data_IF_584155190603
#
_entry.id   IF_584155190603
#
_cell.length_a   1.000
_cell.length_b   1.000
_cell.length_c   1.000
_cell.angle_alpha   90.00
_cell.angle_beta   90.00
_cell.angle_gamma   90.00
#
_symmetry.space_group_name_H-M   'P 1'
#
loop_
_entity.id
_entity.type
_entity.pdbx_description
1 polymer ?
#
# COMPACT_ATOMS: atom_id res chain seq x y z
N UNK A 1 -4.40 6.08 -9.88
CA UNK A 1 -5.34 5.49 -8.77
C UNK A 1 -6.47 5.76 -8.49
N UNK A 2 -7.70 5.62 -7.38
CA UNK A 2 -8.49 6.71 -6.96
C UNK A 2 -8.57 6.32 -5.36
N UNK A 3 -8.52 7.33 -4.22
CA UNK A 3 -8.47 7.21 -3.16
C UNK A 3 -9.98 6.61 -2.87
N UNK A 4 -9.77 5.52 -1.91
CA UNK A 4 -10.85 4.90 -1.41
C UNK A 4 -11.36 5.30 0.07
N UNK A 5 -10.42 5.46 1.10
CA UNK A 5 -10.44 5.29 2.72
C UNK A 5 -9.44 6.54 3.08
N UNK A 6 -9.66 7.22 3.85
CA UNK A 6 -9.08 8.60 4.41
C UNK A 6 -9.01 8.03 5.95
N UNK A 7 -8.29 7.99 6.78
CA UNK A 7 -8.77 7.79 8.30
C UNK A 7 -7.32 8.58 9.44
N UNK A 8 -7.53 9.59 10.15
CA UNK A 8 -6.95 10.52 10.31
C UNK A 8 -5.30 10.67 9.37
N UNK A 9 -4.33 10.38 9.72
CA UNK A 9 -3.17 10.85 8.73
C UNK A 9 -2.98 9.75 7.96
N UNK A 10 -3.78 8.81 7.61
CA UNK A 10 -3.58 7.45 6.84
C UNK A 10 -4.47 7.73 5.88
N UNK A 11 -4.46 7.47 4.29
CA UNK A 11 -4.57 7.19 2.87
C UNK A 11 -4.31 6.18 2.52
N UNK A 12 -5.94 5.41 1.82
CA UNK A 12 -5.65 4.27 0.98
C UNK A 12 -6.04 4.65 -0.01
N UNK A 13 -5.09 4.69 -1.52
CA UNK A 13 -5.13 4.62 -2.82
C UNK A 13 -5.58 3.10 -3.18
N UNK A 14 -6.12 3.08 -4.59
CA UNK A 14 -6.26 1.89 -5.38
C UNK A 14 -5.84 2.19 -6.72
N UNK A 15 -5.39 1.51 -7.60
CA UNK A 15 -5.02 1.29 -8.75
C UNK A 15 -5.04 -0.23 -9.50
N UNK A 16 -5.70 -0.28 -10.87
CA UNK A 16 -6.14 -0.99 -11.54
C UNK A 16 -4.68 -2.28 -11.69
N UNK A 17 -4.92 -3.58 -11.53
CA UNK A 17 -3.84 -4.56 -11.49
C UNK A 17 -2.89 -4.62 -12.58
N UNK A 18 -3.47 -3.84 -13.82
CA UNK A 18 -2.99 -3.92 -15.39
C UNK A 18 -1.66 -2.46 -15.19
N UNK A 19 -1.59 -1.79 -14.04
CA UNK A 19 -0.48 -0.81 -14.16
C UNK A 19 -0.01 -0.47 -12.63
N UNK A 20 0.53 -1.64 -12.37
CA UNK A 20 1.38 -1.98 -10.83
C UNK A 20 2.16 -0.52 -10.77
N UNK A 21 3.23 -0.55 -11.74
CA UNK A 21 4.27 0.63 -11.65
C UNK A 21 3.52 2.03 -11.79
N UNK A 22 2.62 2.41 -12.14
CA UNK A 22 1.44 3.69 -12.15
C UNK A 22 1.30 3.87 -10.26
N UNK A 23 1.57 2.96 -9.79
CA UNK A 23 1.59 3.01 -7.95
C UNK A 23 2.75 3.20 -7.70
N UNK A 24 3.66 2.66 -8.29
CA UNK A 24 5.06 2.99 -7.60
C UNK A 24 5.36 4.80 -8.10
N UNK A 25 5.59 5.02 -9.48
CA UNK A 25 5.80 6.30 -9.78
C UNK A 25 4.92 7.27 -9.03
N UNK A 26 3.52 6.91 -8.35
CA UNK A 26 2.85 7.85 -7.55
C UNK A 26 3.34 8.37 -6.56
N UNK A 27 4.06 6.83 -5.47
CA UNK A 27 4.65 6.82 -4.50
C UNK A 27 6.08 7.53 -4.67
N UNK A 28 6.48 7.31 -6.11
CA UNK A 28 7.94 7.68 -5.67
C UNK A 28 7.76 9.80 -5.83
N UNK A 29 6.61 9.89 -6.74
CA UNK A 29 6.38 11.45 -6.70
C UNK A 29 5.93 11.93 -5.58
N UNK A 30 5.09 11.39 -5.02
CA UNK A 30 5.06 11.52 -3.86
C UNK A 30 5.95 12.05 -2.56
N UNK A 31 6.75 11.11 -2.99
CA UNK A 31 8.33 11.11 -1.58
C UNK A 31 9.19 12.21 -2.19
N UNK A 32 9.04 12.62 -3.69
CA UNK A 32 9.84 13.43 -4.42
C UNK A 32 9.49 14.91 -3.36
N UNK A 33 8.19 15.16 -3.25
CA UNK A 33 7.87 16.41 -2.05
C UNK A 33 8.24 16.34 -0.96
N UNK A 34 9.49 17.38 -0.98
CA UNK A 34 10.31 17.59 0.07
C UNK A 34 9.38 18.33 1.12
N UNK A 35 7.81 18.81 0.97
CA UNK A 35 7.07 19.30 2.10
C UNK A 35 6.51 18.13 2.97
N UNK A 36 6.38 17.01 2.39
CA UNK A 36 5.69 15.97 2.35
C UNK A 36 6.44 14.72 3.00
N UNK A 37 6.75 14.04 4.31
CA UNK A 37 7.33 13.20 4.97
C UNK A 37 6.40 12.07 5.06
N UNK A 38 6.00 11.21 4.13
CA UNK A 38 5.77 10.16 4.04
C UNK A 38 5.90 9.17 3.86
N UNK A 39 5.79 7.85 4.44
CA UNK A 39 5.69 6.41 4.38
C UNK A 39 4.23 5.99 3.28
N UNK A 40 4.80 4.92 3.05
CA UNK A 40 4.08 4.32 1.40
C UNK A 40 4.54 2.57 1.78
N UNK A 41 3.29 1.96 1.94
CA UNK A 41 2.90 0.45 1.40
C UNK A 41 2.44 0.04 0.08
N UNK A 42 3.16 -0.49 -0.74
CA UNK A 42 2.53 -1.19 -2.11
C UNK A 42 2.02 -2.54 -1.83
N UNK A 43 0.89 -3.33 -2.19
CA UNK A 43 0.42 -4.75 -2.05
C UNK A 43 -0.49 -4.62 -3.22
N UNK A 44 -0.71 -5.96 -3.76
CA UNK A 44 -1.38 -6.38 -4.88
C UNK A 44 -1.93 -7.54 -4.46
N UNK A 45 -3.05 -7.80 -4.75
CA UNK A 45 -3.96 -9.03 -4.87
C UNK A 45 -5.39 -8.55 -5.05
N UNK A 46 -5.87 -9.91 -4.14
CA UNK A 46 -7.64 -9.82 -3.95
C UNK A 46 -8.43 -9.21 -2.96
N UNK A 47 -9.66 -8.03 -3.20
CA UNK A 47 -9.77 -7.42 -2.28
C UNK A 47 -11.40 -7.41 -3.08
N UNK A 48 -12.28 -7.10 -1.99
CA UNK A 48 -13.48 -6.91 -2.18
C UNK A 48 -13.59 -5.30 -2.20
N UNK A 49 -14.79 -4.50 -3.22
CA UNK A 49 -14.56 -3.16 -3.17
C UNK A 49 -16.05 -2.83 -3.06
N UNK A 50 -16.74 -2.07 -2.62
CA UNK A 50 -18.50 -1.58 -3.04
C UNK A 50 -18.78 -0.65 -1.59
N UNK A 51 -19.92 -0.71 -1.46
CA UNK A 51 -20.51 -0.07 -0.63
C UNK A 51 -21.22 -0.86 0.84
N UNK A 52 -20.21 -0.63 1.97
CA UNK A 52 -20.12 -1.21 3.31
C UNK A 52 -21.06 -0.79 4.49
N UNK A 53 -22.11 -1.72 5.24
CA UNK A 53 -22.69 -1.04 6.35
C UNK A 53 -23.86 -1.41 6.06
N UNK A 54 -24.58 -0.72 7.10
CA UNK A 54 -26.47 -1.04 7.29
C UNK A 54 -27.16 0.04 6.60
N UNK A 55 -28.54 0.09 6.31
CA UNK A 55 -29.15 0.93 5.36
C UNK A 55 -29.19 2.17 6.14
N UNK A 56 -28.63 2.56 7.43
CA UNK A 56 -29.15 3.67 7.61
C UNK A 56 -27.12 4.67 7.35
N UNK A 57 -26.53 3.37 7.15
CA UNK A 57 -24.98 4.27 7.32
C UNK A 57 -24.30 3.06 6.08
N UNK A 58 -24.24 3.74 4.85
CA UNK A 58 -23.41 2.96 4.15
C UNK A 58 -22.21 3.65 3.65
N UNK A 59 -21.39 3.64 3.20
CA UNK A 59 -19.67 4.33 2.74
C UNK A 59 -19.15 3.07 1.91
N UNK A 60 -18.55 3.69 0.98
CA UNK A 60 -17.41 2.93 0.07
C UNK A 60 -16.65 2.65 0.66
N UNK A 61 -16.07 0.97 0.46
CA UNK A 61 -14.65 0.64 1.35
C UNK A 61 -14.01 -0.13 0.26
N UNK A 62 -12.86 -1.13 1.33
CA UNK A 62 -11.90 -1.96 0.12
C UNK A 62 -12.04 -2.97 1.96
N UNK A 63 -12.63 -3.94 1.52
CA UNK A 63 -12.05 -5.54 2.51
C UNK A 63 -11.31 -6.22 2.22
N UNK A 64 -10.58 -6.78 2.83
CA UNK A 64 -9.70 -8.32 1.97
C UNK A 64 -8.44 -8.35 3.10
N UNK A 65 -7.85 -9.73 3.06
CA UNK A 65 -6.52 -9.60 3.89
C UNK A 65 -5.23 -8.21 3.88
N UNK A 66 -5.50 -8.08 2.55
CA UNK A 66 -4.56 -6.65 2.03
C UNK A 66 -4.26 -5.53 3.20
N UNK A 67 -5.44 -5.13 3.40
CA UNK A 67 -5.90 -3.92 4.46
C UNK A 67 -4.72 -3.99 5.85
N UNK A 68 -5.22 -5.08 6.33
CA UNK A 68 -3.90 -5.77 7.06
C UNK A 68 -2.40 -5.58 7.19
N UNK A 69 -2.63 -6.55 6.14
CA UNK A 69 -0.65 -6.31 5.80
C UNK A 69 -0.42 -4.92 5.45
N UNK A 70 -1.10 -3.97 4.79
CA UNK A 70 -0.75 -2.61 4.51
C UNK A 70 -0.48 -1.82 5.58
N UNK A 71 -1.21 -1.90 6.49
CA UNK A 71 -1.09 -1.39 8.14
C UNK A 71 0.05 -2.05 8.59
N UNK A 72 0.65 -3.36 8.38
CA UNK A 72 1.43 -3.58 8.98
C UNK A 72 2.78 -3.47 8.57
N UNK A 73 2.83 -3.14 7.09
CA UNK A 73 4.02 -2.56 6.63
C UNK A 73 4.01 -1.09 6.72
N UNK A 74 3.18 -0.47 6.85
CA UNK A 74 3.51 0.86 7.29
C UNK A 74 4.15 1.11 8.35
N UNK A 75 3.31 0.18 9.42
CA UNK A 75 4.13 0.40 11.15
C UNK A 75 5.61 -0.24 10.70
N UNK A 76 5.94 -0.49 10.06
CA UNK A 76 7.44 -1.13 10.06
C UNK A 76 8.48 -0.23 9.13
N UNK A 77 7.98 0.48 8.25
CA UNK A 77 8.32 1.78 7.36
C UNK A 77 9.13 2.91 8.69
N UNK A 78 8.36 3.07 9.52
CA UNK A 78 8.99 3.87 10.27
C UNK A 78 10.52 3.99 10.82
N UNK A 79 10.77 2.37 11.52
CA UNK A 79 11.68 2.18 11.99
C UNK A 79 13.18 1.94 11.25
N UNK A 80 12.69 1.37 9.76
CA UNK A 80 13.44 1.38 8.92
C UNK A 80 14.26 2.69 8.02
N UNK A 81 13.67 3.77 8.11
CA UNK A 81 13.83 4.82 7.80
C UNK A 81 13.34 4.36 5.92
N UNK A 82 12.38 3.60 5.85
CA UNK A 82 12.61 2.90 4.06
C UNK A 82 11.23 4.00 4.07
N UNK A 83 11.09 4.57 2.94
CA UNK A 83 10.19 5.73 2.60
C UNK A 83 8.78 5.04 1.43
N UNK A 84 9.11 3.84 1.18
CA UNK A 84 8.05 2.51 0.05
C UNK A 84 8.77 1.96 0.71
N UNK A 85 7.70 0.71 1.11
CA UNK A 85 7.85 -0.90 1.37
C UNK A 85 7.11 -1.89 -0.35
N UNK A 86 7.66 -2.67 -1.00
CA UNK A 86 6.72 -3.31 -1.90
C UNK A 86 7.06 -4.82 -1.17
N UNK A 87 6.14 -5.57 -1.15
CA UNK A 87 6.21 -7.07 -1.18
C UNK A 87 6.77 -7.53 -2.18
N UNK A 88 7.53 -8.78 -1.91
CA UNK A 88 8.18 -9.15 -2.69
C UNK A 88 7.36 -9.76 -4.28
N UNK A 89 6.06 -10.35 -3.56
CA UNK A 89 5.17 -10.96 -4.75
C UNK A 89 4.68 -10.21 -5.95
N UNK A 90 5.30 -8.58 -5.53
CA UNK A 90 4.47 -7.73 -6.53
C UNK A 90 5.86 -6.81 -7.47
N UNK A 91 7.42 -7.34 -6.98
CA UNK A 91 8.68 -6.52 -7.03
C UNK A 91 8.75 -7.25 -8.86
N UNK A 92 8.03 -8.47 -9.14
CA UNK A 92 8.48 -8.83 -10.71
C UNK A 92 7.88 -7.88 -11.50
N UNK A 93 6.68 -6.91 -10.65
CA UNK A 93 6.10 -5.67 -11.86
C UNK A 93 7.11 -4.24 -11.30
N UNK A 94 8.06 -4.35 -10.78
CA UNK A 94 8.72 -3.37 -10.32
C UNK A 94 9.67 -3.37 -10.98
N UNK A 95 10.62 -4.22 -11.09
CA UNK A 95 11.91 -4.68 -11.61
C UNK A 95 12.28 -3.85 -13.16
N UNK A 96 10.86 -3.68 -13.91
CA UNK A 96 11.48 -2.66 -14.98
C UNK A 96 12.36 -1.70 -14.74
N UNK A 97 11.83 -1.02 -14.23
CA UNK A 97 12.02 0.51 -13.89
C UNK A 97 12.56 0.93 -13.01
N UNK A 98 13.06 -0.03 -11.79
CA UNK A 98 13.24 0.22 -10.66
C UNK A 98 14.65 -0.57 -9.58
N UNK A 99 15.23 -0.56 -9.29
CA UNK A 99 16.06 -1.15 -8.10
C UNK A 99 15.33 -1.77 -6.83
N UNK A 100 14.74 -2.85 -6.82
CA UNK A 100 14.53 -3.05 -5.39
C UNK A 100 15.30 -3.44 -4.59
N UNK A 101 15.58 -2.86 -3.53
CA UNK A 101 16.38 -3.42 -2.16
C UNK A 101 16.11 -4.54 -1.45
N UNK A 102 16.43 -5.84 -1.40
CA UNK A 102 15.61 -6.72 -0.66
C UNK A 102 15.74 -5.90 0.96
N UNK A 103 14.69 -6.71 1.38
CA UNK A 103 15.06 -6.45 2.92
C UNK A 103 14.80 -7.54 3.96
N UNK A 104 15.23 -7.47 5.03
CA UNK A 104 14.74 -8.80 6.07
C UNK A 104 13.31 -9.54 6.17
N UNK A 105 13.42 -10.25 6.40
CA UNK A 105 11.73 -11.15 6.73
C UNK A 105 11.17 -11.12 7.32
N UNK A 106 10.11 -10.17 7.45
CA UNK A 106 8.88 -9.35 8.47
C UNK A 106 7.66 -10.45 8.91
N UNK A 107 7.98 -10.89 10.35
CA UNK A 107 6.51 -11.30 10.43
C UNK A 107 5.47 -10.44 10.95
N UNK A 108 4.24 -10.52 10.29
CA UNK A 108 2.65 -9.58 10.52
C UNK A 108 1.76 -10.60 11.23
N UNK A 109 1.18 -10.68 12.33
CA UNK A 109 0.43 -11.69 12.64
C UNK A 109 0.33 -12.87 12.37
N UNK A 110 1.55 -13.58 12.43
CA UNK A 110 1.74 -14.59 12.68
C UNK A 110 1.90 -15.23 10.67
N UNK A 111 2.36 -13.90 10.04
CA UNK A 111 2.68 -14.15 8.25
C UNK A 111 3.72 -13.90 8.26
N UNK A 112 4.79 -14.50 7.41
CA UNK A 112 5.94 -14.12 6.64
C UNK A 112 5.30 -13.57 5.79
N UNK A 113 6.21 -11.84 5.36
CA UNK A 113 6.07 -11.39 4.56
C UNK A 113 8.52 -11.47 4.21
#
# INVERSE_FOLDING_TARGET
>A
GTIVHCSGETAIGLWKTRSPLDAIHCAVAIQSDKALKTVMAIQCGKFLIGNLGDERSRYFNVVGPLQATLQALLALASPMHSHILILENEQQCAMYDFVCLPFEMVVVAGKSY
#
